data_IF_963034385711
#
_entry.id   IF_963034385711
#
_cell.length_a   1.000
_cell.length_b   1.000
_cell.length_c   1.000
_cell.angle_alpha   90.00
_cell.angle_beta   90.00
_cell.angle_gamma   90.00
#
_symmetry.space_group_name_H-M   'P 1'
#
loop_
_entity.id
_entity.type
_entity.pdbx_description
1 polymer ?
#
# COMPACT_ATOMS: atom_id res chain seq x y z
N UNK A 1 17.20 -4.09 20.58
CA UNK A 1 15.81 -3.30 20.10
C UNK A 1 15.57 -2.27 19.18
N UNK A 2 15.80 -2.28 18.01
CA UNK A 2 15.58 -1.57 17.14
C UNK A 2 14.09 -2.09 15.85
N UNK A 3 14.38 -3.58 15.66
CA UNK A 3 13.13 -3.91 15.12
C UNK A 3 11.40 -3.72 15.13
N UNK A 4 11.74 -3.82 16.62
CA UNK A 4 9.91 -3.62 17.11
C UNK A 4 9.43 -2.26 17.26
N UNK A 5 10.54 -0.97 17.21
CA UNK A 5 10.27 0.13 16.84
C UNK A 5 9.58 0.30 15.42
N UNK A 6 10.23 -0.11 14.46
CA UNK A 6 10.07 0.07 12.72
C UNK A 6 9.15 -0.49 12.70
N UNK A 7 8.51 -2.16 13.10
CA UNK A 7 7.46 -2.42 12.65
C UNK A 7 5.98 -2.55 13.38
N UNK A 8 5.94 -1.59 14.57
CA UNK A 8 5.41 -0.94 15.08
C UNK A 8 4.75 0.39 14.75
N UNK A 9 5.81 1.52 14.22
CA UNK A 9 5.02 2.56 13.29
C UNK A 9 4.70 1.98 12.29
N UNK A 10 4.91 1.27 11.39
CA UNK A 10 4.18 0.56 9.81
C UNK A 10 3.32 0.19 10.45
N UNK A 11 2.59 -0.55 11.17
CA UNK A 11 1.10 -1.12 11.64
C UNK A 11 0.62 0.13 11.72
N UNK A 12 1.07 0.71 12.99
CA UNK A 12 -0.12 2.29 13.16
C UNK A 12 -0.40 3.10 12.26
N UNK A 13 0.92 3.13 10.92
CA UNK A 13 0.34 4.09 9.64
C UNK A 13 -0.55 3.51 9.17
N UNK A 14 -0.29 1.89 8.86
CA UNK A 14 -1.40 1.18 7.79
C UNK A 14 -2.49 1.11 8.16
N UNK A 15 -3.26 1.05 9.65
CA UNK A 15 -4.51 1.53 10.52
C UNK A 15 -4.53 2.86 10.21
N UNK A 16 -4.26 3.80 10.43
CA UNK A 16 -4.40 5.20 9.88
C UNK A 16 -4.63 5.31 8.59
N UNK A 17 -4.14 4.86 7.67
CA UNK A 17 -4.19 4.59 6.18
C UNK A 17 -5.63 4.45 5.79
N UNK A 18 -6.10 2.45 6.48
CA UNK A 18 -7.14 1.88 6.38
C UNK A 18 -8.75 3.03 7.01
N UNK A 19 -8.20 3.48 8.10
CA UNK A 19 -9.66 4.13 8.74
C UNK A 19 -9.58 5.92 7.82
N UNK A 20 -8.80 5.91 6.81
CA UNK A 20 -8.67 7.19 6.03
C UNK A 20 -9.51 6.83 4.70
N UNK A 21 -9.61 5.42 4.67
CA UNK A 21 -10.00 4.89 3.40
C UNK A 21 -9.71 5.19 2.33
N UNK A 22 -7.83 5.24 2.65
CA UNK A 22 -6.96 5.56 1.36
C UNK A 22 -6.13 4.38 1.48
N UNK A 23 -6.18 3.20 0.57
CA UNK A 23 -5.45 2.25 0.05
C UNK A 23 -4.24 2.28 0.05
N UNK A 24 -3.13 2.03 0.18
CA UNK A 24 -1.38 1.91 0.34
C UNK A 24 -1.58 1.25 -0.97
N UNK A 25 -0.75 1.58 -2.11
CA UNK A 25 -0.51 0.94 -3.36
C UNK A 25 1.01 -0.24 -2.76
N UNK A 26 0.61 -1.27 -3.18
CA UNK A 26 2.10 -1.81 -2.89
C UNK A 26 3.92 -1.08 -3.60
N UNK A 27 3.47 -0.19 -4.29
CA UNK A 27 4.89 0.26 -5.07
C UNK A 27 5.03 1.88 -3.38
N UNK A 28 3.81 2.19 -3.30
CA UNK A 28 4.16 3.53 -2.04
C UNK A 28 4.76 2.94 -0.77
N UNK A 29 3.80 1.71 -0.67
CA UNK A 29 4.76 0.88 0.78
C UNK A 29 5.65 0.52 0.34
N UNK A 30 6.39 -0.13 -0.53
CA UNK A 30 7.71 0.12 -0.50
C UNK A 30 8.59 0.93 -0.25
N UNK A 31 8.44 2.21 -0.51
CA UNK A 31 9.10 3.20 -0.63
C UNK A 31 8.95 3.96 0.78
N UNK A 32 7.63 3.94 1.42
CA UNK A 32 7.59 4.10 3.05
C UNK A 32 8.38 3.07 3.91
N UNK A 33 8.49 1.78 3.52
CA UNK A 33 8.92 1.27 4.63
C UNK A 33 10.68 1.59 4.37
N UNK A 34 10.99 2.06 2.96
CA UNK A 34 12.89 2.37 3.03
C UNK A 34 13.16 3.83 3.57
N UNK A 35 11.75 4.93 3.63
CA UNK A 35 11.97 6.06 4.22
C UNK A 35 12.02 5.61 5.92
N UNK A 36 11.68 5.06 5.92
CA UNK A 36 10.91 4.53 7.73
C UNK A 36 12.43 4.00 8.54
N UNK A 37 12.77 3.28 7.38
CA UNK A 37 14.26 2.50 7.74
C UNK A 37 15.50 3.43 7.47
N UNK A 38 15.92 4.37 7.05
CA UNK A 38 16.39 5.48 6.83
C UNK A 38 16.27 6.53 8.26
N UNK A 39 15.23 6.89 8.36
CA UNK A 39 15.05 7.75 9.32
C UNK A 39 15.35 7.34 11.26
N UNK A 40 14.96 5.48 11.18
CA UNK A 40 15.32 4.84 11.90
C UNK A 40 16.86 4.70 12.06
N UNK A 41 17.63 5.48 10.76
CA UNK A 41 19.15 4.71 11.02
C UNK A 41 19.10 3.63 11.05
N UNK A 42 18.71 2.59 10.62
CA UNK A 42 18.66 0.78 10.60
C UNK A 42 19.44 0.45 9.55
N UNK A 43 20.24 -0.21 10.04
CA UNK A 43 21.06 -1.21 8.78
C UNK A 43 20.41 -1.57 8.02
N UNK A 44 20.23 -1.76 7.05
CA UNK A 44 19.17 -2.57 6.16
C UNK A 44 19.70 -2.36 4.64
N UNK A 45 19.51 -4.31 3.54
CA UNK A 45 20.16 -4.11 2.61
C UNK A 45 19.04 -3.47 1.39
N UNK A 46 18.50 -2.38 1.55
CA UNK A 46 17.24 -2.28 0.60
C UNK A 46 18.32 -1.44 -0.52
N UNK A 47 17.58 -1.02 -1.57
CA UNK A 47 18.17 -1.00 -2.85
C UNK A 47 18.17 0.72 -2.69
N UNK A 48 19.51 1.56 -2.76
CA UNK A 48 19.36 2.94 -2.57
C UNK A 48 19.31 3.58 -3.51
N UNK A 49 19.57 2.90 -5.16
CA UNK A 49 19.46 3.43 -6.20
C UNK A 49 17.79 3.67 -6.33
N UNK A 50 17.14 2.83 -6.13
CA UNK A 50 15.56 2.79 -6.50
C UNK A 50 14.89 3.23 -5.16
N UNK A 51 15.54 3.55 -3.94
CA UNK A 51 14.77 3.76 -2.82
C UNK A 51 13.88 3.53 -2.10
N UNK A 52 13.98 2.26 -2.51
CA UNK A 52 12.56 1.02 -2.09
C UNK A 52 12.91 0.06 -1.40
N UNK A 53 12.19 -0.95 -0.89
CA UNK A 53 12.24 -1.79 -0.16
C UNK A 53 11.99 -3.23 -0.79
N UNK A 54 12.29 -4.23 -1.19
CA UNK A 54 12.60 -5.75 -1.62
C UNK A 54 10.94 -6.16 -1.63
N UNK A 55 10.49 -6.91 -3.05
CA UNK A 55 9.40 -7.34 -2.83
C UNK A 55 9.01 -8.48 -1.56
N UNK A 56 10.40 -8.95 -1.02
CA UNK A 56 10.29 -10.47 -0.39
C UNK A 56 9.94 -9.75 0.58
N UNK A 57 10.50 -9.11 1.47
CA UNK A 57 10.00 -7.72 2.44
C UNK A 57 8.58 -7.76 2.54
N UNK A 58 8.08 -7.31 1.28
CA UNK A 58 6.11 -7.38 1.81
C UNK A 58 5.46 -8.40 2.11
N UNK A 59 5.71 -9.59 1.48
CA UNK A 59 5.70 -11.02 1.11
C UNK A 59 5.52 -11.58 2.92
N UNK A 60 6.87 -11.08 3.28
CA UNK A 60 7.55 -11.55 4.57
C UNK A 60 6.46 -10.49 5.53
N UNK A 61 6.87 -9.92 5.32
CA UNK A 61 5.50 -8.26 6.37
C UNK A 61 3.95 -9.14 6.41
N UNK A 62 3.16 -9.40 5.64
CA UNK A 62 2.00 -9.63 5.36
C UNK A 62 1.50 -10.75 5.85
N UNK A 63 2.32 -11.76 5.84
CA UNK A 63 2.50 -13.34 6.42
C UNK A 63 2.94 -13.28 7.48
N UNK A 64 3.23 -12.31 8.45
CA UNK A 64 3.34 -12.06 9.82
C UNK A 64 2.46 -11.26 10.39
N UNK A 65 1.65 -10.15 9.84
CA UNK A 65 -0.01 -9.49 10.11
C UNK A 65 -1.05 -9.79 8.78
N UNK A 66 -1.19 -11.22 8.98
CA UNK A 66 -2.44 -10.97 7.99
C UNK A 66 -4.00 -10.44 8.20
N UNK A 67 -3.48 -9.81 9.65
CA UNK A 67 -4.69 -8.52 9.60
C UNK A 67 -4.86 -7.53 9.08
N UNK A 68 -3.51 -7.14 8.42
CA UNK A 68 -2.95 -5.43 7.12
C UNK A 68 -3.27 -6.38 6.25
N UNK A 69 -4.19 -5.70 5.03
CA UNK A 69 -4.49 -6.33 3.61
C UNK A 69 -4.13 -4.62 2.52
N UNK A 70 -3.28 -4.69 2.10
CA UNK A 70 -3.47 -3.71 1.11
C UNK A 70 -4.07 -3.99 -0.07
N UNK A 71 -5.70 -3.61 0.07
CA UNK A 71 -7.05 -3.40 -0.88
C UNK A 71 -5.93 -2.78 -2.09
N UNK A 72 -5.61 -3.59 -3.07
CA UNK A 72 -5.75 -3.19 -4.62
C UNK A 72 -6.90 -1.81 -4.88
N UNK A 73 -6.57 -1.29 -5.65
CA UNK A 73 -8.01 -0.40 -6.28
C UNK A 73 -8.68 -1.60 -7.46
N UNK A 74 -9.72 -2.16 -6.32
CA UNK A 74 -10.65 -2.65 -7.13
C UNK A 74 -10.90 -2.36 -8.41
N UNK A 75 -10.37 -2.46 -9.45
CA UNK A 75 -10.87 -1.95 -10.94
C UNK A 75 -12.08 -1.88 -10.87
N UNK A 76 -12.92 -0.62 -10.92
CA UNK A 76 -13.85 -0.63 -11.30
C UNK A 76 -14.47 -1.19 -12.42
N UNK A 77 -15.13 -2.23 -12.65
CA UNK A 77 -15.10 -3.13 -14.07
C UNK A 77 -16.23 -2.16 -15.00
N UNK A 78 -15.70 -2.01 -16.13
CA UNK A 78 -16.48 -1.32 -17.10
C UNK A 78 -17.91 -1.30 -17.23
N UNK A 79 -18.55 -1.97 -16.51
CA UNK A 79 -19.61 -2.03 -16.26
C UNK A 79 -20.89 -0.92 -15.50
N UNK A 80 -19.60 -0.47 -14.75
CA UNK A 80 -20.47 0.96 -14.11
C UNK A 80 -20.24 2.08 -14.61
N UNK A 81 -18.78 2.12 -15.82
CA UNK A 81 -18.93 3.26 -16.47
C UNK A 81 -20.01 3.20 -17.97
N UNK A 82 -19.82 2.08 -18.60
CA UNK A 82 -21.05 2.25 -19.26
C UNK A 82 -22.58 2.06 -18.70
N UNK A 83 -22.71 2.61 -17.34
CA UNK A 83 -23.55 3.27 -16.81
C UNK A 83 -23.99 4.55 -17.32
N UNK A 84 -23.18 5.22 -17.69
CA UNK A 84 -23.35 6.56 -17.44
C UNK A 84 -22.93 7.50 -19.02
N UNK A 85 -22.82 6.38 -20.16
CA UNK A 85 -22.89 6.97 -21.16
C UNK A 85 -24.18 5.51 -22.19
N UNK A 86 -25.66 5.21 -22.36
CA UNK A 86 -25.85 6.93 -23.21
C UNK A 86 -27.62 6.72 -23.54
N UNK A 87 -27.91 7.66 -22.60
CA UNK A 87 -29.54 8.13 -22.32
C UNK A 87 -29.90 9.58 -23.28
N UNK A 88 -29.44 9.46 -24.94
CA UNK A 88 -29.19 10.70 -25.56
C UNK A 88 -30.14 10.03 -26.92
N UNK A 89 -30.29 9.53 -26.91
CA UNK A 89 -31.46 8.85 -28.50
C UNK A 89 -32.11 7.79 -28.33
N UNK A 90 -32.90 7.76 -27.47
CA UNK A 90 -33.97 6.54 -27.96
C UNK A 90 -35.87 6.90 -27.23
N UNK A 91 -36.48 8.08 -28.33
CA UNK A 91 -37.75 8.26 -28.50
C UNK A 91 -37.57 9.79 -29.10
N UNK A 92 -38.67 10.00 -30.15
CA UNK A 92 -39.45 9.56 -31.03
C UNK A 92 -39.19 10.31 -32.09
#
# INVERSE_FOLDING_TARGET
MGRFKFESQLVSYMKDQDAKFMPLSKPEFLKLVYDLAERLKLPHQFNKQKKTAGKQFYYEFMTRHPELSLRAPESTSLQRALGFTYDICRRA
#
